data_IF_242718036086
#
_entry.id   IF_242718036086
#
_cell.length_a   1.000
_cell.length_b   1.000
_cell.length_c   1.000
_cell.angle_alpha   90.00
_cell.angle_beta   90.00
_cell.angle_gamma   90.00
#
_symmetry.space_group_name_H-M   'P 1'
#
loop_
_entity.id
_entity.type
_entity.pdbx_description
1 polymer ?
#
# COMPACT_ATOMS: atom_id res chain seq x y z
N UNK A 1 -26.22 -27.25 29.31
CA UNK A 1 -26.64 -25.91 29.64
C UNK A 1 -27.41 -24.81 29.26
N UNK A 2 -27.79 -24.10 29.48
CA UNK A 2 -28.91 -23.43 28.74
C UNK A 2 -27.84 -22.77 27.94
N UNK A 3 -27.53 -21.54 26.87
CA UNK A 3 -27.18 -20.82 26.53
C UNK A 3 -28.01 -19.31 26.79
N UNK A 4 -27.21 -18.43 27.60
CA UNK A 4 -27.99 -17.53 28.37
C UNK A 4 -27.00 -16.40 27.27
N UNK A 5 -27.95 -15.03 27.00
CA UNK A 5 -27.85 -14.21 26.33
C UNK A 5 -27.45 -12.65 27.28
N UNK A 6 -26.71 -11.93 27.06
CA UNK A 6 -26.61 -10.57 27.30
C UNK A 6 -27.87 -9.62 27.64
N UNK A 7 -28.16 -9.43 28.93
CA UNK A 7 -29.74 -8.37 28.85
C UNK A 7 -29.19 -6.72 27.98
N UNK A 8 -30.20 -6.48 28.13
CA UNK A 8 -30.56 -4.87 27.79
C UNK A 8 -31.89 -4.27 27.81
N UNK A 9 -31.82 -3.07 27.98
CA UNK A 9 -32.68 -2.47 28.82
C UNK A 9 -33.81 -1.65 27.74
N UNK A 10 -34.53 -2.40 27.14
CA UNK A 10 -35.94 -2.14 26.06
C UNK A 10 -37.23 -1.37 26.75
N UNK A 11 -37.07 -0.05 26.56
CA UNK A 11 -38.61 0.46 27.47
C UNK A 11 -38.34 0.15 28.68
N UNK A 12 -37.08 0.35 29.77
CA UNK A 12 -36.87 0.63 30.94
C UNK A 12 -37.04 -1.26 31.24
N UNK A 13 -37.42 -2.15 31.10
CA UNK A 13 -37.23 -3.80 31.00
C UNK A 13 -36.13 -4.26 30.50
N UNK A 14 -35.48 -5.16 31.41
CA UNK A 14 -34.46 -6.31 30.91
C UNK A 14 -35.01 -6.91 30.24
N UNK A 15 -34.32 -6.78 28.73
CA UNK A 15 -34.93 -8.55 28.07
C UNK A 15 -33.41 -8.91 27.44
N UNK A 16 -33.74 -9.93 27.08
CA UNK A 16 -32.54 -10.35 26.16
C UNK A 16 -32.17 -10.23 24.56
N UNK A 17 -31.01 -10.00 24.66
CA UNK A 17 -30.98 -9.35 23.44
C UNK A 17 -31.13 -10.65 22.55
N UNK A 18 -31.40 -10.49 21.35
CA UNK A 18 -31.90 -11.18 20.28
C UNK A 18 -30.70 -11.22 19.40
N UNK A 19 -30.47 -12.82 19.54
CA UNK A 19 -29.26 -13.49 18.53
C UNK A 19 -28.98 -12.64 17.36
N UNK A 20 -29.36 -12.10 17.10
CA UNK A 20 -29.33 -10.87 15.76
C UNK A 20 -28.78 -9.79 15.91
N UNK A 21 -28.81 -9.38 17.26
CA UNK A 21 -29.29 -7.45 17.61
C UNK A 21 -27.78 -7.67 18.62
N UNK A 22 -27.24 -6.56 18.32
CA UNK A 22 -25.92 -5.98 18.87
C UNK A 22 -26.19 -4.86 19.83
N UNK A 23 -25.24 -4.71 21.33
CA UNK A 23 -25.00 -3.54 21.51
C UNK A 23 -24.75 -2.24 20.73
N UNK A 24 -25.64 -1.52 20.57
CA UNK A 24 -25.31 -0.56 19.78
C UNK A 24 -24.81 0.19 21.13
N UNK A 25 -23.13 0.88 19.92
CA UNK A 25 -21.85 1.97 20.79
C UNK A 25 -21.26 0.79 21.76
N UNK A 26 -21.46 -0.26 21.56
CA UNK A 26 -20.08 -1.43 22.40
C UNK A 26 -19.05 -0.89 22.15
N UNK A 27 -17.92 -0.66 21.09
CA UNK A 27 -16.92 0.34 21.12
C UNK A 27 -15.39 -1.01 20.91
N UNK A 28 -15.85 -2.15 21.22
CA UNK A 28 -14.64 -3.28 21.06
C UNK A 28 -14.69 -3.68 19.28
N UNK A 29 -13.72 -3.18 18.28
CA UNK A 29 -13.27 -3.35 17.47
C UNK A 29 -12.69 -5.03 17.47
N UNK A 30 -13.33 -6.13 16.74
CA UNK A 30 -12.78 -7.33 17.58
C UNK A 30 -10.97 -7.31 16.48
N UNK A 31 -10.32 -7.71 17.34
CA UNK A 31 -8.72 -7.72 16.77
C UNK A 31 -8.16 -9.00 16.45
N UNK A 32 -7.43 -9.32 15.65
CA UNK A 32 -6.99 -10.15 14.89
C UNK A 32 -5.70 -10.77 14.31
N UNK A 33 -5.29 -11.74 13.70
CA UNK A 33 -4.28 -11.99 12.47
C UNK A 33 -4.93 -12.51 10.94
N UNK A 34 -6.18 -13.12 11.61
CA UNK A 34 -7.53 -14.00 10.69
C UNK A 34 -9.17 -12.97 10.91
N UNK A 35 -9.31 -13.27 9.51
CA UNK A 35 -10.85 -12.69 9.97
C UNK A 35 -11.94 -13.47 10.33
N UNK A 36 -12.77 -12.63 11.07
CA UNK A 36 -14.09 -13.43 11.86
C UNK A 36 -14.67 -14.23 10.73
N UNK A 37 -15.54 -15.41 11.41
CA UNK A 37 -15.92 -16.31 10.66
C UNK A 37 -17.63 -16.03 10.67
N UNK A 38 -17.80 -15.03 11.51
CA UNK A 38 -19.73 -15.11 11.35
C UNK A 38 -19.90 -13.10 11.45
N UNK A 39 -19.25 -12.56 10.28
CA UNK A 39 -19.50 -10.92 9.91
C UNK A 39 -21.10 -10.99 9.43
N UNK A 40 -21.22 -9.45 10.36
CA UNK A 40 -22.32 -8.81 9.43
C UNK A 40 -21.89 -7.47 8.61
N UNK A 41 -22.50 -7.08 7.85
CA UNK A 41 -22.25 -5.70 7.23
C UNK A 41 -21.90 -4.32 8.24
N UNK A 42 -21.33 -3.75 8.04
CA UNK A 42 -20.89 -2.91 8.69
C UNK A 42 -19.75 -3.11 9.86
N UNK A 43 -19.97 -4.95 10.08
CA UNK A 43 -18.78 -4.99 11.14
C UNK A 43 -17.60 -4.83 11.20
N UNK A 44 -17.25 -4.09 12.03
CA UNK A 44 -15.43 -3.36 11.86
C UNK A 44 -14.24 -4.96 12.74
N UNK A 45 -12.90 -4.86 11.72
CA UNK A 45 -12.44 -5.82 12.47
C UNK A 45 -10.91 -5.24 12.46
N UNK A 46 -9.83 -5.10 13.28
CA UNK A 46 -8.84 -4.60 13.02
C UNK A 46 -7.74 -6.26 12.67
N UNK A 47 -7.26 -5.90 11.21
CA UNK A 47 -6.24 -7.14 10.75
C UNK A 47 -4.80 -6.62 11.64
N UNK A 48 -4.69 -7.37 12.99
CA UNK A 48 -3.01 -7.08 13.45
C UNK A 48 -1.91 -7.77 12.74
N UNK A 49 -2.39 -8.63 11.29
CA UNK A 49 -1.65 -9.45 10.90
C UNK A 49 -1.09 -7.87 9.96
N UNK A 50 -1.59 -7.29 9.19
CA UNK A 50 -1.69 -6.34 8.31
C UNK A 50 -1.52 -5.04 8.72
N UNK A 51 -1.86 -4.98 10.24
CA UNK A 51 -2.02 -3.10 11.00
C UNK A 51 -3.23 -2.74 10.03
N UNK A 52 -4.27 -3.36 9.71
CA UNK A 52 -5.36 -2.65 8.64
C UNK A 52 -6.80 -2.07 9.51
N UNK A 53 -7.27 -1.59 9.63
CA UNK A 53 -9.30 -1.72 9.92
C UNK A 53 -9.75 -2.06 8.51
N UNK A 54 -10.19 -3.14 8.96
CA UNK A 54 -11.46 -3.70 7.91
C UNK A 54 -12.59 -2.89 7.83
N UNK A 55 -13.75 -3.08 6.88
CA UNK A 55 -15.25 -3.53 7.03
C UNK A 55 -15.77 -4.34 6.12
N UNK A 56 -16.85 -5.75 6.54
CA UNK A 56 -17.33 -6.67 6.04
C UNK A 56 -18.49 -5.80 5.58
N UNK A 57 -18.47 -5.36 3.50
CA UNK A 57 -19.20 -5.42 3.36
C UNK A 57 -20.81 -6.13 2.83
N UNK A 58 -20.89 -6.97 3.39
CA UNK A 58 -21.80 -7.99 3.45
C UNK A 58 -21.40 -9.29 2.90
N UNK A 59 -20.26 -9.31 2.09
CA UNK A 59 -19.86 -10.15 1.09
C UNK A 59 -18.53 -10.57 1.77
N UNK A 60 -17.48 -9.68 1.72
CA UNK A 60 -15.99 -9.49 1.97
C UNK A 60 -15.76 -8.32 3.03
N UNK A 61 -14.67 -8.76 3.34
CA UNK A 61 -13.16 -7.54 3.96
C UNK A 61 -13.15 -7.02 3.99
N UNK A 62 -13.19 -5.71 3.44
CA UNK A 62 -12.88 -4.50 2.81
C UNK A 62 -11.78 -3.75 3.61
N UNK A 63 -10.73 -2.82 3.13
CA UNK A 63 -9.82 -2.00 3.74
C UNK A 63 -10.33 -0.66 3.99
N UNK A 64 -10.87 -0.38 5.17
CA UNK A 64 -11.27 1.10 5.65
C UNK A 64 -9.75 1.94 5.59
N UNK A 65 -9.45 2.63 4.66
CA UNK A 65 -8.47 3.44 4.51
C UNK A 65 -7.35 2.35 3.35
N UNK A 66 -7.03 3.41 2.45
CA UNK A 66 -6.81 3.48 1.16
C UNK A 66 -7.53 3.70 0.25
N UNK A 67 -7.35 4.81 -0.85
CA UNK A 67 -8.63 5.70 -1.45
C UNK A 67 -8.99 4.67 -2.56
N UNK A 68 -10.17 4.91 -3.08
CA UNK A 68 -10.72 4.06 -3.97
C UNK A 68 -10.72 3.91 -5.44
N UNK A 69 -9.09 4.20 -5.19
CA UNK A 69 -8.63 4.62 -6.56
C UNK A 69 -7.01 4.73 -6.87
N UNK A 70 -6.23 4.56 -5.34
CA UNK A 70 -5.26 4.59 -4.65
C UNK A 70 -4.80 3.72 -4.03
N UNK A 71 -3.57 2.52 -4.50
CA UNK A 71 -3.03 1.92 -3.48
C UNK A 71 -3.26 1.86 -2.00
N UNK A 72 -3.51 0.94 -1.25
CA UNK A 72 -2.93 0.99 0.41
C UNK A 72 -1.48 1.80 0.39
N UNK A 73 -1.53 2.42 1.74
CA UNK A 73 -0.76 3.00 2.15
C UNK A 73 0.15 1.80 3.32
N UNK A 74 1.44 1.31 3.51
CA UNK A 74 1.91 0.35 4.42
C UNK A 74 2.60 0.66 4.82
N UNK A 75 3.40 0.77 6.41
CA UNK A 75 4.33 1.14 6.98
C UNK A 75 4.86 -0.37 8.06
N UNK A 76 6.14 -1.28 7.54
CA UNK A 76 6.90 -2.19 8.10
C UNK A 76 7.69 -2.41 7.87
N UNK A 77 8.40 -3.22 8.41
CA UNK A 77 9.27 -3.59 7.85
C UNK A 77 9.68 -5.24 6.97
N UNK A 78 9.04 -5.31 7.03
CA UNK A 78 7.97 -6.60 5.77
C UNK A 78 7.31 -5.97 4.91
N UNK A 79 7.50 -6.59 3.57
CA UNK A 79 6.39 -6.22 1.91
C UNK A 79 5.10 -6.58 2.61
N UNK A 80 4.29 -5.79 2.77
CA UNK A 80 2.66 -6.57 2.72
C UNK A 80 2.01 -7.27 1.72
N UNK A 81 1.44 -8.64 2.68
CA UNK A 81 1.30 -10.04 1.63
C UNK A 81 0.23 -9.90 0.83
N UNK A 82 -0.65 -8.86 0.36
CA UNK A 82 -2.00 -8.42 -0.34
C UNK A 82 -1.70 -7.05 -0.77
N UNK A 83 -0.76 -6.57 -1.56
CA UNK A 83 -1.09 -5.16 -2.22
C UNK A 83 -1.88 -5.37 -3.68
N UNK A 84 -2.25 -4.58 -3.67
CA UNK A 84 -3.17 -4.09 -5.16
C UNK A 84 -1.98 -3.02 -5.46
N UNK A 85 -2.57 -3.02 -7.58
CA UNK A 85 -1.51 -2.02 -8.06
C UNK A 85 -1.78 -0.85 -7.42
N UNK A 86 -0.45 -0.52 -7.25
CA UNK A 86 0.06 0.95 -6.92
C UNK A 86 -0.24 1.39 -5.14
N UNK A 87 -0.15 -0.03 -4.51
CA UNK A 87 0.17 0.64 -3.36
C UNK A 87 1.55 0.41 -2.91
N UNK A 88 1.30 1.42 -1.84
CA UNK A 88 2.71 2.05 -0.92
C UNK A 88 3.26 1.36 0.06
N UNK A 89 4.48 1.38 0.02
CA UNK A 89 4.90 0.75 1.70
C UNK A 89 6.67 1.07 1.61
N UNK A 90 6.34 1.94 3.04
CA UNK A 90 7.61 2.16 3.44
C UNK A 90 8.04 0.96 4.30
N UNK A 91 9.04 0.98 3.26
CA UNK A 91 10.31 -0.63 4.35
C UNK A 91 11.29 0.25 5.64
N UNK A 92 10.36 0.10 6.48
CA UNK A 92 11.21 0.61 7.66
C UNK A 92 12.80 0.14 7.82
N UNK A 93 13.10 -1.01 7.74
CA UNK A 93 14.36 -2.18 7.77
C UNK A 93 15.13 -1.07 6.76
N UNK A 94 14.77 -0.57 5.28
CA UNK A 94 15.50 -0.61 4.52
C UNK A 94 15.96 1.28 4.26
N UNK A 95 14.86 1.92 4.93
CA UNK A 95 14.35 3.16 4.81
C UNK A 95 13.78 4.00 3.14
N UNK A 96 13.21 3.04 2.64
CA UNK A 96 12.55 3.41 1.60
C UNK A 96 11.04 3.50 1.16
N UNK A 97 10.63 4.70 0.20
CA UNK A 97 9.18 4.00 -0.26
C UNK A 97 9.41 3.63 -1.42
N UNK A 98 8.46 2.15 -1.12
CA UNK A 98 8.44 1.40 -2.74
C UNK A 98 6.87 1.55 -2.85
N UNK A 99 6.89 1.11 -4.22
CA UNK A 99 5.09 1.22 -4.98
C UNK A 99 5.04 -0.18 -5.41
N UNK A 100 3.88 -1.03 -5.53
CA UNK A 100 4.00 -2.06 -6.01
C UNK A 100 3.36 -1.78 -7.15
N UNK A 101 4.18 -2.71 -8.62
CA UNK A 101 3.72 -3.20 -9.63
C UNK A 101 2.83 -4.39 -9.93
N UNK A 102 1.31 -4.46 -10.07
CA UNK A 102 0.65 -5.67 -10.67
C UNK A 102 0.81 -6.17 -12.04
N UNK A 103 1.58 -5.53 -12.60
CA UNK A 103 1.96 -6.15 -13.82
C UNK A 103 3.21 -6.91 -14.14
N UNK A 104 4.11 -6.45 -13.02
CA UNK A 104 5.62 -7.36 -12.91
C UNK A 104 5.44 -7.97 -11.50
N UNK A 105 4.57 -8.02 -10.62
CA UNK A 105 4.03 -8.43 -9.17
C UNK A 105 5.47 -7.97 -8.25
N UNK A 106 5.90 -7.29 -8.77
CA UNK A 106 7.39 -6.31 -8.02
C UNK A 106 7.27 -4.90 -7.03
N UNK A 107 7.76 -5.44 -5.99
CA UNK A 107 7.58 -3.85 -5.22
C UNK A 107 8.81 -3.09 -5.74
N UNK A 108 8.81 -2.01 -6.00
CA UNK A 108 9.50 -0.95 -6.84
C UNK A 108 10.36 0.12 -5.74
N UNK A 109 11.13 0.24 -5.69
CA UNK A 109 11.49 1.40 -5.17
C UNK A 109 10.79 3.15 -6.08
N UNK A 110 10.62 3.98 -4.95
CA UNK A 110 9.18 5.81 -5.31
C UNK A 110 10.68 6.34 -5.25
N UNK A 111 11.68 6.09 -5.79
CA UNK A 111 12.50 7.28 -5.92
C UNK A 111 13.78 6.91 -6.84
N UNK A 112 14.31 7.86 -7.72
CA UNK A 112 15.56 7.78 -8.56
C UNK A 112 16.75 7.10 -7.61
N UNK A 113 17.68 6.54 -8.46
CA UNK A 113 18.66 6.65 -8.08
C UNK A 113 19.70 7.05 -9.16
N UNK A 114 21.09 7.65 -8.62
CA UNK A 114 21.96 7.82 -9.24
C UNK A 114 23.25 7.02 -9.03
N UNK A 115 23.69 6.34 -10.25
CA UNK A 115 24.98 5.72 -10.63
C UNK A 115 25.94 6.21 -10.85
N UNK A 116 27.09 6.32 -10.61
CA UNK A 116 28.21 6.67 -10.59
C UNK A 116 29.39 5.76 -10.90
N UNK A 117 29.38 5.04 -12.96
CA UNK A 117 30.50 4.01 -13.04
C UNK A 117 30.99 3.91 -14.61
N UNK A 118 31.86 4.06 -15.01
CA UNK A 118 32.06 3.93 -16.49
C UNK A 118 31.24 3.46 -17.36
N UNK A 119 31.07 2.03 -17.27
CA UNK A 119 29.60 1.34 -18.04
C UNK A 119 28.55 1.54 -17.43
N UNK A 120 27.49 1.29 -18.36
CA UNK A 120 25.99 1.78 -17.61
C UNK A 120 25.63 0.22 -16.73
N UNK A 121 24.88 0.82 -15.98
CA UNK A 121 23.89 -0.32 -14.99
C UNK A 121 23.56 -1.12 -15.89
N UNK A 122 23.76 -2.66 -15.57
CA UNK A 122 23.19 -3.52 -16.12
C UNK A 122 21.63 -4.60 -15.29
N UNK A 123 21.32 -3.84 -14.41
CA UNK A 123 20.43 -4.21 -13.13
C UNK A 123 20.48 -3.18 -12.05
N UNK A 124 19.28 -3.74 -11.11
CA UNK A 124 18.91 -2.56 -10.27
C UNK A 124 18.74 -1.27 -10.54
N UNK A 125 17.90 -0.77 -12.00
CA UNK A 125 17.89 0.27 -12.08
C UNK A 125 16.50 0.68 -12.87
N UNK A 126 15.69 1.84 -12.11
CA UNK A 126 14.40 1.64 -12.92
C UNK A 126 14.29 3.03 -13.76
N UNK A 127 13.39 3.17 -14.33
CA UNK A 127 12.74 4.14 -15.16
C UNK A 127 12.65 5.46 -14.45
N UNK A 128 13.36 6.50 -15.02
CA UNK A 128 13.80 7.74 -14.44
C UNK A 128 15.13 7.75 -13.56
N UNK A 129 15.88 6.74 -13.23
CA UNK A 129 17.11 6.28 -12.60
C UNK A 129 18.52 7.58 -13.42
N UNK A 130 19.27 8.11 -12.87
CA UNK A 130 20.29 8.72 -13.43
C UNK A 130 21.57 8.00 -13.29
N UNK A 131 22.57 7.67 -14.36
CA UNK A 131 23.69 7.01 -14.50
C UNK A 131 24.68 8.23 -15.19
N UNK A 132 26.17 8.38 -14.57
CA UNK A 132 26.95 9.31 -14.72
C UNK A 132 28.18 8.33 -15.20
N UNK A 133 28.37 8.73 -15.96
CA UNK A 133 29.82 8.04 -17.02
C UNK A 133 31.22 9.20 -16.49
N UNK A 134 31.71 8.51 -15.62
CA UNK A 134 33.33 9.30 -15.62
C UNK A 134 34.34 9.32 -17.00
N UNK A 135 33.99 8.20 -17.49
CA UNK A 135 34.93 7.75 -18.83
C UNK A 135 34.75 8.28 -19.95
N UNK A 136 33.57 8.73 -20.06
CA UNK A 136 32.37 9.64 -21.09
C UNK A 136 31.91 10.63 -21.01
N UNK A 137 32.18 11.17 -19.46
CA UNK A 137 31.58 12.47 -19.03
C UNK A 137 30.35 12.97 -19.20
N UNK A 138 29.25 11.94 -19.36
CA UNK A 138 28.25 11.85 -19.63
C UNK A 138 27.37 11.74 -18.79
N UNK A 139 26.04 12.28 -18.55
CA UNK A 139 24.77 11.95 -17.66
C UNK A 139 23.92 11.16 -18.38
N UNK A 140 22.88 10.01 -18.35
CA UNK A 140 22.12 9.54 -19.32
C UNK A 140 20.53 9.40 -17.72
N UNK A 141 19.99 9.20 -18.29
CA UNK A 141 18.42 8.61 -17.80
C UNK A 141 17.87 7.63 -18.17
N UNK A 142 17.33 6.26 -17.43
CA UNK A 142 16.94 5.55 -17.97
C UNK A 142 15.56 5.72 -18.43
N UNK A 143 15.30 5.38 -19.67
CA UNK A 143 13.87 5.38 -20.00
C UNK A 143 13.40 3.92 -20.49
N UNK A 144 12.32 3.51 -19.62
CA UNK A 144 11.74 2.60 -19.61
C UNK A 144 10.51 2.82 -20.17
N UNK A 145 10.21 1.99 -21.29
CA UNK A 145 8.52 1.62 -22.07
C UNK A 145 9.12 1.94 -23.48
N UNK A 146 9.38 2.81 -24.09
CA UNK A 146 9.57 3.32 -25.25
C UNK A 146 11.25 2.37 -25.54
N UNK A 147 12.41 3.21 -25.38
CA UNK A 147 13.66 2.48 -25.70
C UNK A 147 14.36 1.40 -24.67
N UNK A 148 13.69 1.24 -23.67
CA UNK A 148 14.51 0.11 -22.66
C UNK A 148 16.08 0.57 -22.38
N UNK A 149 16.93 1.40 -22.53
CA UNK A 149 17.48 1.81 -22.31
C UNK A 149 18.10 3.11 -21.66
N UNK A 150 19.28 3.17 -21.53
CA UNK A 150 20.10 4.76 -21.17
C UNK A 150 20.43 5.94 -22.04
N UNK A 151 19.75 6.62 -22.28
CA UNK A 151 19.34 7.78 -22.95
C UNK A 151 20.56 9.15 -22.55
N UNK A 152 21.80 9.12 -23.03
CA UNK A 152 22.43 10.55 -22.94
C UNK A 152 21.52 11.94 -22.44
N UNK A 153 21.62 12.58 -21.35
CA UNK A 153 20.97 13.86 -21.07
C UNK A 153 21.66 14.86 -22.19
N UNK A 154 21.10 15.35 -22.77
CA UNK A 154 21.78 16.65 -23.43
C UNK A 154 22.53 17.94 -22.62
N UNK A 155 23.37 18.66 -23.16
CA UNK A 155 23.78 19.87 -22.65
C UNK A 155 23.06 21.07 -21.93
N UNK A 156 22.83 21.07 -21.06
CA UNK A 156 22.15 22.18 -19.91
C UNK A 156 20.91 22.27 -19.97
N UNK A 157 20.54 21.28 -18.87
CA UNK A 157 18.81 21.55 -18.80
C UNK A 157 18.87 23.04 -18.51
N UNK A 158 18.38 23.66 -19.36
CA UNK A 158 17.78 25.24 -19.26
C UNK A 158 16.49 24.94 -18.41
N UNK A 159 15.98 25.74 -17.68
CA UNK A 159 15.43 25.32 -16.63
C UNK A 159 13.74 25.32 -17.46
N UNK A 160 13.73 26.08 -18.87
CA UNK A 160 12.68 26.04 -19.40
C UNK A 160 12.04 24.65 -20.27
N UNK A 161 12.91 24.15 -20.05
CA UNK A 161 12.84 22.59 -20.73
C UNK A 161 11.96 21.28 -19.71
N UNK A 162 12.23 21.92 -18.10
CA UNK A 162 11.83 20.97 -17.19
C UNK A 162 10.23 21.01 -16.92
N UNK A 163 10.22 22.57 -17.45
CA UNK A 163 8.64 22.71 -17.14
C UNK A 163 7.79 22.77 -18.35
N UNK A 164 7.99 22.23 -19.26
CA UNK A 164 7.09 22.24 -20.84
C UNK A 164 6.27 21.25 -20.40
N UNK A 165 5.99 20.19 -19.34
CA UNK A 165 4.42 19.81 -18.95
C UNK A 165 3.42 20.65 -17.84
N UNK A 166 2.70 21.99 -18.97
CA UNK A 166 1.45 22.51 -18.58
C UNK A 166 0.48 21.39 -19.61
#
# INVERSE_FOLDING_TARGET
MTVRFPLVLVNGYPQEIASTDRVANGGNIVRGPSQPAAAVDGDLWMDTGNNSLKIYDGTAWVSVGGASGGGSTFVSPTAPSQPTNGSMWYDTTNGLLKIYLAASVQWVPAQNNVFIQNSAPSSGFFEGDIWYSPLANVFSMYIAGTTGAWVPMGSQLSVSDILAFG
#
